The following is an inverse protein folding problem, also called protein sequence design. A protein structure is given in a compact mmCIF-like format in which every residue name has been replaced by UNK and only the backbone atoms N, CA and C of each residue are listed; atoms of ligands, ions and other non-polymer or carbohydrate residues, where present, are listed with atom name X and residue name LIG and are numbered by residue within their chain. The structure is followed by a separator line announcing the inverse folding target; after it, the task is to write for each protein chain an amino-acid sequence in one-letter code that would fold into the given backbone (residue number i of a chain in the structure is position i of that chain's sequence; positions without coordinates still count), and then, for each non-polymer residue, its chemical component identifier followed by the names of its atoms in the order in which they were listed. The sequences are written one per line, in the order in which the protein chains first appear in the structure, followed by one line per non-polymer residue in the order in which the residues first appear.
data_IF_476451271502
#
_entry.id   IF_476451271502
#
_cell.length_a   1.000
_cell.length_b   1.000
_cell.length_c   1.000
_cell.angle_alpha   90.00
_cell.angle_beta   90.00
_cell.angle_gamma   90.00
#
_symmetry.space_group_name_H-M   'P 1'
#
loop_
_entity.id
_entity.type
_entity.pdbx_description
1 polymer ?
#
# COMPACT_ATOMS: atom_id res chain seq x y z
N UNK A 1 22.69 19.42 31.12
CA UNK A 1 21.86 19.27 30.25
C UNK A 1 21.95 19.09 29.07
N UNK A 2 23.21 19.45 28.01
CA UNK A 2 23.54 19.33 26.78
C UNK A 2 24.20 18.30 26.65
N UNK A 3 24.49 16.94 27.01
CA UNK A 3 25.27 16.24 26.78
C UNK A 3 24.18 14.77 26.22
N UNK A 4 22.94 15.07 26.74
CA UNK A 4 21.83 14.15 26.52
C UNK A 4 21.62 14.42 25.08
N UNK A 5 21.24 15.46 24.37
CA UNK A 5 20.75 15.58 23.19
C UNK A 5 22.07 15.43 21.85
N UNK A 6 23.04 15.44 22.08
CA UNK A 6 23.66 14.83 21.17
C UNK A 6 23.83 12.99 20.60
N UNK A 7 23.68 12.64 22.19
CA UNK A 7 23.62 11.08 22.05
C UNK A 7 22.56 10.26 20.95
N UNK A 8 20.85 11.08 21.50
CA UNK A 8 20.05 11.53 20.56
C UNK A 8 19.84 11.34 18.98
N UNK A 9 20.49 12.06 18.68
CA UNK A 9 21.20 12.57 16.99
C UNK A 9 22.03 11.55 16.41
N UNK A 10 23.15 10.78 16.47
CA UNK A 10 24.00 9.65 16.60
C UNK A 10 22.93 8.48 16.79
N UNK A 11 22.40 8.49 17.55
CA UNK A 11 21.21 6.64 16.96
C UNK A 11 20.84 7.03 16.13
N UNK A 12 19.87 8.14 15.70
CA UNK A 12 18.84 8.28 14.68
C UNK A 12 19.61 8.52 13.34
N UNK A 13 20.87 9.15 13.55
CA UNK A 13 21.94 8.80 11.92
C UNK A 13 22.33 7.43 12.27
N UNK A 14 22.78 6.52 12.86
CA UNK A 14 23.47 5.36 12.33
C UNK A 14 22.36 4.36 12.32
N UNK A 15 21.08 4.55 12.57
CA UNK A 15 19.57 3.83 11.97
C UNK A 15 19.53 4.24 10.77
N UNK A 16 19.46 5.42 10.09
CA UNK A 16 19.43 5.66 8.92
C UNK A 16 20.14 4.96 8.18
N UNK A 17 21.31 6.00 8.68
CA UNK A 17 22.69 5.04 7.62
C UNK A 17 22.24 3.33 7.29
N UNK A 18 22.00 2.68 8.30
CA UNK A 18 22.31 1.59 8.16
C UNK A 18 21.07 0.56 7.09
N UNK A 19 20.13 1.35 7.33
CA UNK A 19 18.55 1.35 6.97
C UNK A 19 19.30 1.63 5.66
N UNK A 20 19.47 2.54 5.21
CA UNK A 20 20.31 3.58 3.28
C UNK A 20 21.27 2.55 2.66
N UNK A 21 21.88 1.86 3.55
CA UNK A 21 23.19 1.49 2.82
C UNK A 21 23.01 0.21 1.81
N UNK A 22 22.27 -0.53 2.03
CA UNK A 22 22.06 -1.38 0.85
C UNK A 22 21.25 -0.83 -0.14
N UNK A 23 20.52 0.08 -0.32
CA UNK A 23 19.45 0.69 -1.24
C UNK A 23 20.56 1.35 -1.98
N UNK A 24 21.50 2.24 -1.30
CA UNK A 24 22.78 2.24 -1.83
C UNK A 24 23.32 1.91 -2.81
N UNK A 25 24.11 1.21 -1.75
CA UNK A 25 24.60 0.15 -2.76
C UNK A 25 24.34 -0.56 -3.95
N UNK A 26 23.11 -1.00 -4.08
CA UNK A 26 22.38 -1.59 -5.19
C UNK A 26 22.41 -0.35 -6.28
N UNK A 27 21.48 0.63 -6.14
CA UNK A 27 21.87 1.93 -7.25
C UNK A 27 23.13 1.95 -7.70
N UNK A 28 24.19 1.89 -7.23
CA UNK A 28 25.52 2.12 -7.54
C UNK A 28 26.10 1.23 -8.07
N UNK A 29 26.13 -0.24 -7.97
CA UNK A 29 25.92 -1.60 -8.61
C UNK A 29 25.13 -1.10 -9.99
N UNK A 30 23.92 -1.04 -9.79
CA UNK A 30 23.07 -0.95 -11.31
C UNK A 30 23.27 0.14 -11.79
N UNK A 31 23.82 1.43 -11.13
CA UNK A 31 24.32 2.58 -12.24
C UNK A 31 25.85 2.30 -12.84
N UNK A 32 26.32 1.24 -12.65
CA UNK A 32 28.12 1.18 -13.15
C UNK A 32 27.47 -0.02 -13.87
N UNK A 33 27.15 -0.77 -13.81
CA UNK A 33 26.49 -2.10 -14.72
C UNK A 33 25.87 -1.27 -15.67
N UNK A 34 24.93 -0.25 -15.73
CA UNK A 34 24.09 0.11 -16.85
C UNK A 34 25.53 0.74 -17.89
N UNK A 35 25.71 1.93 -16.54
CA UNK A 35 27.34 2.44 -17.41
C UNK A 35 28.22 1.35 -18.58
N UNK A 36 28.97 0.06 -17.58
CA UNK A 36 29.50 -0.47 -18.51
C UNK A 36 29.11 -1.23 -19.71
N UNK A 37 27.40 -1.49 -19.62
CA UNK A 37 26.53 -2.20 -20.94
C UNK A 37 26.34 -1.33 -22.18
N UNK A 38 26.42 0.11 -21.51
CA UNK A 38 26.26 0.91 -22.95
C UNK A 38 27.32 1.61 -23.26
N UNK A 39 28.76 1.39 -22.63
CA UNK A 39 29.55 2.14 -23.01
C UNK A 39 30.42 1.06 -23.79
N UNK A 40 30.68 -0.20 -22.87
CA UNK A 40 31.81 -1.11 -23.64
C UNK A 40 31.31 -1.98 -24.43
N UNK A 41 29.57 -2.45 -24.21
CA UNK A 41 29.26 -3.52 -24.83
C UNK A 41 28.23 -2.87 -26.18
N UNK A 42 27.97 -1.45 -25.76
CA UNK A 42 26.98 -1.05 -26.89
C UNK A 42 27.40 0.07 -27.80
N UNK A 43 29.09 0.14 -27.48
CA UNK A 43 29.96 1.39 -27.90
C UNK A 43 29.68 3.09 -27.90
N UNK A 44 28.51 3.23 -26.73
CA UNK A 44 27.99 4.68 -26.52
C UNK A 44 29.16 5.81 -25.90
N UNK A 45 29.61 6.58 -26.81
CA UNK A 45 30.85 7.14 -26.19
C UNK A 45 30.40 8.03 -24.74
N UNK A 46 29.16 8.26 -24.48
CA UNK A 46 28.78 8.93 -23.45
C UNK A 46 27.08 8.63 -23.05
N UNK A 47 27.49 7.61 -22.32
CA UNK A 47 25.90 6.99 -22.11
C UNK A 47 24.94 7.57 -20.89
N UNK A 48 24.87 8.86 -20.56
CA UNK A 48 24.83 9.42 -18.96
C UNK A 48 23.31 8.93 -18.89
N UNK A 49 22.63 8.94 -19.72
CA UNK A 49 21.29 8.32 -19.37
C UNK A 49 21.13 6.99 -18.75
N UNK A 50 21.85 5.90 -18.99
CA UNK A 50 21.78 4.67 -18.43
C UNK A 50 21.91 5.11 -16.93
N UNK A 51 23.20 5.47 -16.57
CA UNK A 51 23.56 5.50 -15.07
C UNK A 51 22.62 6.00 -14.12
N UNK A 52 21.79 7.22 -14.90
CA UNK A 52 20.78 7.77 -14.30
C UNK A 52 19.78 7.48 -13.87
N UNK A 53 18.97 6.68 -15.39
CA UNK A 53 18.21 6.33 -14.82
C UNK A 53 18.10 4.78 -13.83
N UNK A 54 19.26 3.73 -13.97
CA UNK A 54 19.33 2.94 -12.98
C UNK A 54 19.16 3.63 -11.93
N UNK A 55 20.58 4.27 -11.55
CA UNK A 55 20.17 4.95 -9.77
C UNK A 55 18.87 5.52 -9.52
N UNK A 56 18.26 6.80 -10.09
CA UNK A 56 16.95 6.83 -10.04
C UNK A 56 15.79 6.39 -9.85
N UNK A 57 16.16 4.88 -10.56
CA UNK A 57 14.43 3.85 -10.60
C UNK A 57 14.72 3.42 -9.25
N UNK A 58 16.08 2.68 -8.77
CA UNK A 58 16.79 1.96 -7.73
C UNK A 58 16.55 2.57 -6.44
N UNK A 59 16.75 4.05 -6.06
CA UNK A 59 16.72 4.76 -4.85
C UNK A 59 14.42 4.60 -4.18
N UNK A 60 13.94 4.13 -5.34
CA UNK A 60 12.72 3.89 -4.87
C UNK A 60 12.41 2.66 -4.12
N UNK A 61 11.10 2.45 -3.35
CA UNK A 61 10.75 1.85 -2.56
C UNK A 61 10.61 0.42 -3.14
N UNK A 62 10.63 -0.67 -3.35
CA UNK A 62 11.17 -1.87 -4.08
C UNK A 62 9.27 -1.73 -4.71
N UNK A 63 8.51 -1.56 -4.02
CA UNK A 63 6.91 -1.25 -4.91
C UNK A 63 6.65 -0.67 -5.52
N UNK A 64 7.56 0.14 -5.59
CA UNK A 64 7.63 1.29 -7.14
C UNK A 64 8.42 1.64 -7.85
N UNK A 65 9.72 0.50 -7.53
CA UNK A 65 10.99 0.49 -8.65
C UNK A 65 10.10 -0.06 -10.20
N UNK A 66 9.48 -0.61 -10.96
CA UNK A 66 8.96 -1.26 -11.72
C UNK A 66 7.75 0.02 -12.04
N UNK A 67 7.34 0.87 -11.54
CA UNK A 67 6.52 1.55 -11.83
C UNK A 67 7.21 3.01 -12.37
N UNK A 68 7.70 3.71 -11.76
CA UNK A 68 9.18 4.19 -11.60
C UNK A 68 9.92 4.23 -13.05
N UNK A 69 10.81 2.95 -13.11
CA UNK A 69 11.04 2.71 -14.35
C UNK A 69 10.54 3.33 -15.63
N UNK A 70 9.04 2.57 -15.78
CA UNK A 70 8.42 2.88 -16.78
C UNK A 70 8.44 4.45 -17.02
N UNK A 71 8.07 5.15 -16.36
CA UNK A 71 7.67 6.30 -16.14
C UNK A 71 9.11 6.94 -16.33
N UNK A 72 10.17 6.74 -16.16
CA UNK A 72 11.31 7.45 -16.19
C UNK A 72 11.44 6.92 -17.64
N UNK A 73 11.01 5.87 -18.30
CA UNK A 73 11.39 5.64 -19.87
C UNK A 73 10.58 6.05 -20.73
N UNK A 74 9.22 6.09 -20.46
CA UNK A 74 8.66 7.00 -20.81
C UNK A 74 8.58 8.50 -21.20
N UNK A 75 8.92 9.17 -19.86
CA UNK A 75 9.20 10.43 -19.68
C UNK A 75 10.63 11.02 -20.48
N UNK A 76 11.64 10.03 -21.12
CA UNK A 76 12.83 10.55 -21.52
C UNK A 76 12.39 10.13 -22.93
N UNK A 77 11.20 9.33 -23.38
CA UNK A 77 10.90 8.80 -25.05
C UNK A 77 10.52 10.22 -25.16
N UNK A 78 9.00 10.89 -24.40
CA UNK A 78 8.29 11.98 -24.95
C UNK A 78 9.04 13.20 -24.68
N UNK A 79 10.40 13.44 -24.01
CA UNK A 79 11.55 14.49 -23.55
C UNK A 79 12.20 14.49 -24.77
N UNK A 80 12.98 13.47 -25.15
CA UNK A 80 13.72 13.41 -26.51
C UNK A 80 12.70 13.94 -27.60
N UNK A 81 11.65 13.19 -27.85
CA UNK A 81 10.65 13.68 -29.34
C UNK A 81 10.85 15.10 -29.39
N UNK A 82 9.69 15.83 -27.81
CA UNK A 82 10.31 16.99 -27.73
C UNK A 82 11.34 18.07 -27.83
N UNK A 83 12.03 17.62 -27.53
CA UNK A 83 13.77 17.93 -27.87
C UNK A 83 14.25 18.41 -28.64
N UNK A 84 13.99 17.44 -29.80
CA UNK A 84 14.44 16.80 -30.76
C UNK A 84 13.43 18.07 -31.70
N UNK A 85 11.98 18.31 -32.18
CA UNK A 85 11.10 18.36 -32.60
C UNK A 85 11.30 20.07 -32.56
N UNK A 86 11.88 20.77 -31.16
CA UNK A 86 11.98 22.29 -30.99
C UNK A 86 13.25 22.54 -31.37
N UNK A 87 14.20 21.47 -31.52
CA UNK A 87 15.68 22.08 -31.36
C UNK A 87 15.84 22.29 -33.01
N UNK A 88 14.96 21.62 -33.63
CA UNK A 88 15.01 22.41 -35.11
C UNK A 88 14.58 23.51 -35.74
N UNK A 89 13.54 23.98 -34.84
CA UNK A 89 13.30 25.26 -35.29
C UNK A 89 13.85 26.34 -34.16
N UNK A 90 14.20 26.05 -33.15
CA UNK A 90 14.88 27.15 -32.08
C UNK A 90 16.25 26.48 -31.72
N UNK A 91 17.04 27.68 -31.23
CA UNK A 91 18.23 27.84 -30.73
C UNK A 91 18.34 28.19 -29.09
N UNK A 92 19.19 28.02 -28.50
CA UNK A 92 19.08 28.65 -27.48
C UNK A 92 18.26 28.48 -25.89
N UNK A 93 18.49 29.50 -25.31
CA UNK A 93 17.71 29.33 -23.91
C UNK A 93 15.98 29.79 -24.41
N UNK A 94 15.76 30.35 -25.38
CA UNK A 94 14.32 30.33 -25.90
C UNK A 94 13.69 28.90 -26.14
N UNK A 95 14.54 28.24 -26.57
CA UNK A 95 14.17 26.89 -27.87
C UNK A 95 14.00 25.66 -25.99
N UNK A 96 15.07 26.21 -25.40
CA UNK A 96 15.23 24.69 -23.74
C UNK A 96 13.67 25.46 -23.25
N UNK A 97 13.55 26.45 -22.77
CA UNK A 97 12.31 27.14 -21.96
C UNK A 97 10.69 26.52 -22.91
N UNK A 98 10.69 26.68 -24.25
CA UNK A 98 9.62 26.13 -24.81
C UNK A 98 9.85 24.89 -24.85
N UNK A 99 10.47 24.40 -24.88
CA UNK A 99 10.87 22.55 -25.15
C UNK A 99 10.39 21.95 -23.59
N UNK A 100 10.70 22.52 -22.48
CA UNK A 100 10.44 22.17 -20.99
C UNK A 100 8.63 22.49 -21.16
N UNK A 101 8.21 23.40 -21.42
CA UNK A 101 6.91 23.91 -21.11
C UNK A 101 6.05 23.01 -22.50
N UNK A 102 6.28 22.55 -23.43
CA UNK A 102 5.63 21.50 -24.09
C UNK A 102 5.99 20.13 -24.07
N UNK A 103 7.33 20.06 -23.12
CA UNK A 103 7.02 18.61 -22.52
C UNK A 103 6.48 18.05 -21.43
N UNK A 104 6.23 18.90 -20.53
CA UNK A 104 5.45 19.24 -19.15
C UNK A 104 4.00 19.49 -19.69
N UNK A 105 3.83 19.72 -20.67
CA UNK A 105 2.20 20.14 -20.88
C UNK A 105 1.53 18.50 -21.36
N UNK A 106 2.44 18.10 -22.42
CA UNK A 106 2.50 17.05 -22.81
C UNK A 106 1.98 15.89 -21.89
N UNK A 107 3.36 15.55 -21.10
CA UNK A 107 3.33 14.91 -19.99
C UNK A 107 1.80 14.82 -18.77
N UNK A 108 1.56 15.80 -18.93
CA UNK A 108 0.44 16.55 -17.69
C UNK A 108 -0.85 15.38 -18.54
N UNK A 109 -1.26 16.27 -19.81
CA UNK A 109 -2.33 15.43 -21.02
C UNK A 109 -1.99 13.87 -20.98
N UNK A 110 -1.15 13.54 -21.59
CA UNK A 110 -0.92 12.57 -21.34
C UNK A 110 -0.87 11.53 -20.32
N UNK A 111 -0.36 11.56 -19.02
CA UNK A 111 -0.49 10.82 -17.80
C UNK A 111 -1.00 10.82 -17.43
N UNK A 112 -2.06 9.47 -17.55
CA UNK A 112 -2.78 8.72 -17.22
C UNK A 112 -2.89 7.42 -16.33
N UNK A 113 -3.39 7.07 -15.72
CA UNK A 113 -3.54 5.45 -14.69
C UNK A 113 -1.76 5.40 -14.15
N UNK A 114 -1.44 4.62 -14.98
CA UNK A 114 -0.09 4.03 -14.83
C UNK A 114 1.31 4.83 -14.86
N UNK A 115 0.77 6.21 -15.63
CA UNK A 115 2.42 7.18 -15.99
C UNK A 115 2.01 8.57 -14.91
N UNK A 116 0.72 8.04 -14.35
CA UNK A 116 0.13 9.03 -13.35
C UNK A 116 1.11 9.82 -12.14
N UNK A 117 2.25 10.34 -12.62
CA UNK A 117 3.23 11.11 -11.46
C UNK A 117 4.00 12.08 -11.70
N UNK A 118 4.68 12.76 -10.67
CA UNK A 118 5.66 14.28 -10.86
C UNK A 118 6.85 13.26 -11.75
N UNK A 119 7.27 11.78 -11.15
CA UNK A 119 8.70 11.61 -12.24
C UNK A 119 8.75 11.36 -13.60
N UNK A 120 6.88 10.91 -14.58
CA UNK A 120 6.96 11.25 -15.85
C UNK A 120 7.18 13.20 -16.14
N UNK A 121 6.41 13.51 -15.32
CA UNK A 121 6.39 14.98 -16.20
C UNK A 121 7.95 15.69 -16.03
N UNK A 122 8.66 15.47 -14.88
CA UNK A 122 9.95 16.05 -14.76
C UNK A 122 11.22 15.55 -15.39
N UNK A 123 10.77 14.47 -15.25
CA UNK A 123 11.87 13.20 -16.21
C UNK A 123 11.28 13.74 -18.47
N UNK A 124 10.28 14.09 -18.33
CA UNK A 124 10.10 14.54 -20.12
C UNK A 124 11.31 15.83 -19.90
N UNK A 125 10.82 16.86 -18.98
CA UNK A 125 11.58 17.93 -18.68
C UNK A 125 13.23 17.67 -19.11
N UNK A 126 13.82 17.18 -18.14
CA UNK A 126 14.88 16.96 -18.10
C UNK A 126 15.44 16.63 -19.33
N UNK A 127 14.72 15.38 -20.05
CA UNK A 127 15.20 14.78 -21.05
C UNK A 127 15.02 15.95 -22.71
N UNK A 128 14.21 16.61 -22.51
CA UNK A 128 14.21 17.90 -23.69
C UNK A 128 14.95 18.73 -23.37
N UNK A 129 15.48 19.23 -22.35
CA UNK A 129 16.76 20.05 -21.56
C UNK A 129 17.91 19.17 -22.41
N UNK A 130 18.13 17.88 -21.85
CA UNK A 130 19.82 17.52 -22.61
C UNK A 130 19.59 17.29 -23.63
N UNK A 131 18.75 16.93 -24.49
CA UNK A 131 18.36 16.81 -26.20
C UNK A 131 18.89 17.97 -26.97
N UNK A 132 18.94 19.57 -26.40
CA UNK A 132 18.98 20.98 -27.17
C UNK A 132 20.41 20.99 -26.23
N UNK A 133 20.69 21.45 -25.55
CA UNK A 133 22.11 21.11 -24.66
C UNK A 133 23.09 20.48 -24.80
N UNK A 134 23.06 19.50 -25.12
CA UNK A 134 23.80 18.22 -25.98
C UNK A 134 24.04 18.27 -27.19
N UNK A 135 23.63 18.39 -28.17
CA UNK A 135 22.76 18.38 -29.44
C UNK A 135 24.10 17.90 -30.25
N UNK A 136 25.38 18.42 -30.07
CA UNK A 136 26.60 17.36 -30.59
C UNK A 136 27.02 16.28 -30.41
N UNK A 137 26.71 15.42 -29.21
CA UNK A 137 27.48 14.76 -28.29
C UNK A 137 26.64 13.15 -28.47
N UNK A 138 25.09 12.80 -29.11
CA UNK A 138 24.74 11.73 -29.56
C UNK A 138 23.55 11.80 -29.93
N UNK A 139 22.86 10.84 -31.02
CA UNK A 139 21.73 10.93 -31.63
C UNK A 139 20.59 10.54 -30.74
N UNK A 140 19.53 10.97 -30.76
CA UNK A 140 18.35 11.18 -29.98
C UNK A 140 17.94 9.57 -29.89
N UNK A 141 17.97 8.35 -30.19
CA UNK A 141 17.71 6.94 -29.98
C UNK A 141 18.76 6.67 -29.71
N UNK A 142 19.86 7.22 -29.81
CA UNK A 142 21.30 6.37 -28.28
C UNK A 142 20.67 6.69 -27.29
N UNK A 143 20.27 7.99 -27.07
CA UNK A 143 20.02 8.43 -25.62
C UNK A 143 18.70 7.51 -25.04
N UNK A 144 17.61 7.00 -25.90
CA UNK A 144 16.43 6.46 -25.34
C UNK A 144 17.00 4.87 -25.41
N UNK A 145 17.99 4.14 -26.44
CA UNK A 145 18.40 2.88 -25.56
C UNK A 145 19.34 3.04 -24.32
N UNK A 146 19.99 4.28 -24.07
CA UNK A 146 20.89 4.37 -23.01
C UNK A 146 19.71 3.94 -21.45
N UNK A 147 18.46 4.87 -21.84
CA UNK A 147 17.44 4.94 -20.75
C UNK A 147 17.01 3.59 -20.67
N UNK A 148 16.53 2.73 -21.58
CA UNK A 148 16.15 1.58 -21.81
C UNK A 148 16.70 0.80 -21.11
N UNK A 149 18.50 0.69 -21.75
CA UNK A 149 19.32 -0.23 -20.96
C UNK A 149 19.51 0.03 -19.31
N UNK A 150 19.67 1.08 -18.76
CA UNK A 150 19.44 1.85 -17.88
C UNK A 150 18.15 0.85 -16.83
N UNK A 151 17.17 1.17 -17.33
CA UNK A 151 15.68 0.97 -17.05
C UNK A 151 15.72 -0.91 -16.73
N UNK A 152 15.91 -1.13 -18.03
CA UNK A 152 16.49 -2.83 -17.99
C UNK A 152 17.01 -3.69 -17.05
N UNK A 153 18.31 -2.82 -16.97
CA UNK A 153 19.31 -3.47 -15.70
C UNK A 153 18.54 -3.50 -14.44
N UNK A 154 17.86 -1.86 -14.15
CA UNK A 154 17.19 -2.12 -12.82
C UNK A 154 15.70 -2.86 -12.66
N UNK A 155 15.00 -3.63 -13.55
CA UNK A 155 14.30 -4.28 -13.17
C UNK A 155 15.09 -5.98 -13.05
N UNK A 156 15.91 -6.08 -13.98
CA UNK A 156 17.25 -7.42 -13.68
C UNK A 156 16.96 -7.54 -12.33
N UNK A 157 17.86 -6.67 -11.88
CA UNK A 157 18.49 -6.70 -10.60
C UNK A 157 17.15 -6.47 -9.03
N UNK A 158 16.23 -5.63 -9.59
CA UNK A 158 15.22 -5.72 -8.76
C UNK A 158 14.29 -7.23 -8.83
N UNK A 159 14.46 -7.59 -9.68
CA UNK A 159 13.45 -9.06 -9.79
C UNK A 159 13.78 -10.09 -9.43
N UNK A 160 15.46 -10.16 -10.74
CA UNK A 160 16.17 -11.53 -10.42
C UNK A 160 17.10 -11.74 -8.98
N UNK A 161 17.95 -10.70 -8.55
CA UNK A 161 19.10 -10.44 -7.31
C UNK A 161 18.41 -10.35 -6.35
N UNK A 162 17.70 -9.43 -6.03
CA UNK A 162 16.67 -8.70 -5.06
C UNK A 162 15.65 -8.51 -4.94
N UNK A 163 14.34 -9.55 -5.43
CA UNK A 163 13.50 -9.53 -5.15
C UNK A 163 13.08 -9.19 -3.87
N UNK A 164 11.79 -8.47 -3.36
CA UNK A 164 11.34 -8.19 -2.63
C UNK A 164 10.58 -9.41 -1.85
N UNK A 165 10.89 -9.65 -0.45
CA UNK A 165 9.67 -11.08 -0.38
C UNK A 165 8.72 -10.44 -0.20
N UNK A 166 7.31 -11.13 -0.69
CA UNK A 166 6.13 -10.95 -1.18
C UNK A 166 5.27 -10.92 0.63
N UNK A 167 5.96 -11.88 1.58
CA UNK A 167 5.56 -12.45 2.21
C UNK A 167 5.65 -11.02 3.52
N UNK A 168 6.66 -10.50 3.80
CA UNK A 168 7.00 -9.31 4.48
C UNK A 168 6.44 -8.12 3.92
N UNK A 169 6.08 -8.15 2.82
CA UNK A 169 5.19 -6.87 2.06
C UNK A 169 3.54 -6.83 2.16
N UNK A 170 3.06 -8.21 2.15
CA UNK A 170 1.66 -8.38 2.75
C UNK A 170 1.91 -8.02 4.36
N UNK A 171 2.76 -8.66 5.26
CA UNK A 171 2.52 -8.71 6.36
C UNK A 171 3.05 -7.36 7.00
N UNK A 172 3.75 -6.63 6.73
CA UNK A 172 3.86 -5.25 6.80
C UNK A 172 2.56 -4.19 6.79
N UNK A 173 2.30 -4.69 5.16
CA UNK A 173 0.57 -3.82 5.27
C UNK A 173 -0.55 -4.15 6.24
N UNK A 174 -0.73 -5.70 6.18
CA UNK A 174 -1.40 -6.11 7.25
C UNK A 174 -1.75 -5.83 8.45
N UNK A 175 0.04 -5.21 9.41
CA UNK A 175 0.10 -4.82 10.46
C UNK A 175 -0.54 -3.81 10.46
N UNK A 176 -0.08 -2.65 9.46
CA UNK A 176 -0.73 -1.59 9.23
C UNK A 176 -2.11 -1.22 9.39
N UNK A 177 -2.41 -1.65 8.74
CA UNK A 177 -4.10 -1.92 8.77
C UNK A 177 -4.88 -1.98 10.25
N UNK A 178 -4.00 -3.46 10.45
CA UNK A 178 -4.33 -3.91 12.02
C UNK A 178 -4.49 -2.76 13.39
N UNK A 179 -3.07 -2.02 13.03
CA UNK A 179 -2.82 -1.07 13.97
C UNK A 179 -3.55 0.41 13.78
N UNK A 180 -4.14 0.48 12.54
CA UNK A 180 -5.17 1.58 12.35
C UNK A 180 -6.20 1.26 12.90
N UNK A 181 -6.94 -0.16 12.36
CA UNK A 181 -8.25 -0.86 13.20
C UNK A 181 -8.16 -0.57 14.77
N UNK A 182 -6.92 -1.13 15.50
CA UNK A 182 -7.10 -1.28 16.84
C UNK A 182 -7.26 0.32 17.17
N UNK A 183 -6.79 0.68 16.58
CA UNK A 183 -6.51 2.63 17.27
C UNK A 183 -8.06 3.14 17.21
N UNK A 184 -8.80 2.83 15.90
CA UNK A 184 -9.77 3.73 15.54
C UNK A 184 -10.69 3.01 16.43
N UNK A 185 -11.04 1.40 17.01
CA UNK A 185 -11.71 0.73 18.01
C UNK A 185 -11.49 1.07 19.14
N UNK A 186 -10.58 1.13 19.63
CA UNK A 186 -9.97 1.97 21.03
C UNK A 186 -10.54 3.27 20.90
N UNK A 187 -10.18 4.36 20.25
CA UNK A 187 -11.12 5.81 20.18
C UNK A 187 -12.72 5.34 20.67
N UNK A 188 -13.19 4.55 19.89
CA UNK A 188 -14.30 4.17 19.93
C UNK A 188 -14.98 3.71 21.49
N UNK A 189 -13.95 2.98 21.81
CA UNK A 189 -14.01 2.06 23.22
C UNK A 189 -14.18 3.65 24.36
N UNK A 190 -12.84 4.31 24.30
CA UNK A 190 -13.10 5.66 25.19
C UNK A 190 -14.12 6.61 25.17
N UNK A 191 -14.67 6.56 23.71
CA UNK A 191 -16.27 7.23 23.96
C UNK A 191 -17.19 6.79 24.67
N UNK A 192 -17.17 5.28 24.13
CA UNK A 192 -18.55 4.37 25.29
C UNK A 192 -18.44 4.80 26.61
N UNK A 193 -17.10 4.67 26.98
CA UNK A 193 -16.70 4.49 28.95
C UNK A 193 -16.52 5.72 29.37
N UNK A 194 -16.40 6.74 28.76
CA UNK A 194 -15.92 8.45 29.07
C UNK A 194 -16.89 9.12 29.24
N UNK A 195 -18.35 9.04 28.25
CA UNK A 195 -19.30 9.92 27.71
C UNK A 195 -18.60 10.98 27.36
N UNK A 196 -17.31 11.25 27.26
CA UNK A 196 -17.19 12.36 26.52
C UNK A 196 -17.94 12.29 25.18
N UNK A 197 -18.17 13.92 24.49
CA UNK A 197 -18.88 14.25 23.57
C UNK A 197 -17.50 13.46 22.55
N UNK A 198 -17.88 13.07 21.35
CA UNK A 198 -17.28 12.86 20.66
C UNK A 198 -16.56 14.17 19.64
N UNK A 199 -15.48 13.85 19.11
CA UNK A 199 -15.22 15.28 18.23
C UNK A 199 -15.88 14.96 16.50
N UNK A 200 -16.46 16.23 16.51
CA UNK A 200 -17.13 15.95 14.76
C UNK A 200 -16.17 16.02 14.03
N UNK A 201 -14.94 15.73 14.17
CA UNK A 201 -13.71 15.47 12.96
C UNK A 201 -14.02 14.01 12.73
N UNK A 202 -13.87 12.96 14.50
CA UNK A 202 -13.35 11.76 14.55
C UNK A 202 -13.74 10.77 13.47
N UNK A 203 -15.14 11.10 12.87
CA UNK A 203 -15.51 9.81 11.88
C UNK A 203 -14.70 10.25 10.30
N UNK A 204 -14.68 11.60 10.31
CA UNK A 204 -13.86 11.48 9.03
C UNK A 204 -12.44 11.41 8.98
N UNK A 205 -11.59 11.86 9.78
CA UNK A 205 -10.09 11.64 10.18
C UNK A 205 -9.80 10.01 10.78
N UNK A 206 -10.60 9.20 11.07
CA UNK A 206 -10.33 7.98 10.92
C UNK A 206 -10.77 7.19 9.85
N UNK A 207 -12.10 7.61 9.33
CA UNK A 207 -12.99 7.00 8.03
C UNK A 207 -11.60 6.86 6.87
N UNK A 208 -10.38 8.28 6.97
CA UNK A 208 -9.63 8.39 5.92
C UNK A 208 -8.55 7.56 6.20
N UNK A 209 -8.14 7.55 7.73
CA UNK A 209 -6.58 6.46 8.15
C UNK A 209 -7.50 4.95 7.55
N UNK A 210 -8.50 4.15 7.41
CA UNK A 210 -8.58 3.49 7.65
C UNK A 210 -8.77 3.30 6.27
N UNK A 211 -9.21 3.90 5.14
CA UNK A 211 -9.17 3.94 3.51
C UNK A 211 -7.92 4.02 3.38
N UNK A 212 -6.47 4.98 3.98
CA UNK A 212 -5.63 5.31 3.33
C UNK A 212 -4.75 3.83 3.41
N UNK A 213 -4.83 3.06 4.58
CA UNK A 213 -4.68 1.52 5.49
C UNK A 213 -5.17 0.86 4.11
N UNK A 214 -6.07 0.37 3.95
CA UNK A 214 -6.98 -0.50 2.82
C UNK A 214 -6.15 -0.74 1.19
N UNK A 215 -6.15 0.66 1.09
CA UNK A 215 -5.66 1.34 -0.23
C UNK A 215 -3.80 0.57 -0.22
N UNK A 216 -3.17 0.92 1.04
CA UNK A 216 -2.10 0.12 1.53
C UNK A 216 -1.58 -0.76 0.72
N UNK A 217 -2.67 -2.06 1.92
CA UNK A 217 -2.98 -3.31 1.91
C UNK A 217 -3.42 -4.07 0.26
N UNK A 218 -4.10 -3.08 -0.32
CA UNK A 218 -4.59 -3.27 -1.78
C UNK A 218 -3.39 -3.70 -2.88
N UNK A 219 -2.09 -2.15 -2.62
CA UNK A 219 -1.43 -2.30 -3.41
C UNK A 219 -0.20 -3.09 -2.96
N UNK A 220 -0.20 -3.48 -1.69
CA UNK A 220 0.65 -4.81 -1.41
C UNK A 220 0.15 -6.34 -2.16
N UNK A 221 -0.82 -6.41 -1.96
CA UNK A 221 -1.77 -7.36 -2.73
C UNK A 221 -1.18 -7.49 -4.32
N UNK A 222 -1.55 -6.88 -5.08
CA UNK A 222 -1.46 -6.58 -6.42
C UNK A 222 0.51 -6.49 -6.44
N UNK A 223 1.36 -6.15 -5.95
CA UNK A 223 2.75 -6.45 -6.07
C UNK A 223 3.33 -7.85 -5.67
N UNK A 224 2.86 -8.46 -4.45
CA UNK A 224 3.01 -9.89 -4.01
C UNK A 224 2.54 -10.66 -5.46
N UNK A 225 1.27 -10.52 -6.29
CA UNK A 225 0.97 -11.41 -7.05
C UNK A 225 2.09 -11.32 -8.18
N UNK A 226 2.28 -9.61 -8.56
CA UNK A 226 3.63 -9.71 -9.65
C UNK A 226 5.12 -10.43 -9.06
N UNK A 227 5.14 -9.75 -7.94
CA UNK A 227 6.40 -10.42 -7.87
C UNK A 227 6.38 -12.28 -7.82
N UNK A 228 5.58 -13.28 -7.20
CA UNK A 228 5.27 -14.34 -6.97
C UNK A 228 5.46 -14.75 -8.82
N UNK A 229 4.46 -14.19 -9.75
CA UNK A 229 4.65 -14.41 -11.01
C UNK A 229 6.35 -14.30 -11.79
N UNK A 230 6.62 -12.88 -11.25
CA UNK A 230 8.16 -13.10 -12.17
C UNK A 230 8.85 -13.14 -11.50
N UNK A 231 9.61 -13.94 -10.30
CA UNK A 231 10.63 -13.86 -9.40
C UNK A 231 10.42 -15.54 -9.37
N UNK A 232 11.52 -16.22 -10.18
CA UNK A 232 11.55 -17.42 -9.93
C UNK A 232 11.90 -18.46 -9.00
N UNK A 233 12.69 -17.49 -7.99
CA UNK A 233 12.92 -17.66 -6.60
C UNK A 233 11.91 -17.82 -5.54
N UNK A 234 10.37 -17.33 -5.50
CA UNK A 234 9.30 -17.72 -4.91
C UNK A 234 8.19 -18.58 -5.49
N UNK A 235 8.75 -19.42 -6.83
CA UNK A 235 7.98 -20.44 -7.44
C UNK A 235 7.57 -21.45 -6.35
N UNK A 236 8.76 -22.26 -5.81
CA UNK A 236 8.23 -22.82 -4.40
C UNK A 236 7.44 -22.98 -3.21
N UNK A 237 7.48 -20.82 -3.09
CA UNK A 237 6.44 -20.53 -2.26
C UNK A 237 5.26 -20.36 -2.01
N UNK A 238 4.93 -20.60 -3.91
CA UNK A 238 3.92 -19.85 -4.02
C UNK A 238 2.24 -20.07 -3.41
N UNK A 239 2.15 -21.23 -3.23
CA UNK A 239 1.22 -21.88 -2.18
C UNK A 239 1.36 -20.86 -0.88
N UNK A 240 2.21 -20.69 -0.38
CA UNK A 240 1.93 -20.13 0.77
C UNK A 240 1.49 -18.78 0.84
N UNK A 241 2.51 -18.13 -0.33
CA UNK A 241 1.78 -16.98 -0.84
C UNK A 241 0.41 -16.41 -1.45
N UNK A 242 -0.12 -17.35 -1.63
CA UNK A 242 -1.38 -17.27 -2.67
C UNK A 242 -2.34 -17.53 -0.51
N UNK A 243 -1.98 -18.67 0.18
CA UNK A 243 -2.62 -18.57 1.66
C UNK A 243 -2.93 -17.10 2.48
N UNK A 244 -1.89 -16.34 1.80
CA UNK A 244 -1.64 -15.26 2.47
C UNK A 244 -2.10 -13.96 2.00
N UNK A 245 -2.22 -13.98 0.40
CA UNK A 245 -3.02 -13.48 -0.27
C UNK A 245 -4.43 -13.29 -0.27
N UNK A 246 -5.23 -14.35 0.13
CA UNK A 246 -6.65 -15.27 0.49
C UNK A 246 -6.87 -14.34 1.66
N UNK A 247 -5.91 -14.57 2.70
CA UNK A 247 -6.56 -14.07 3.98
C UNK A 247 -6.40 -12.22 3.72
N UNK A 248 -5.83 -11.61 2.81
CA UNK A 248 -5.49 -10.35 3.09
C UNK A 248 -6.82 -9.78 2.26
N UNK A 249 -7.15 -10.48 1.27
CA UNK A 249 -8.64 -10.52 1.09
C UNK A 249 -9.61 -10.41 1.78
N UNK A 250 -9.64 -11.18 2.47
CA UNK A 250 -10.85 -11.37 3.74
C UNK A 250 -10.16 -9.88 4.96
N UNK A 251 -8.96 -9.80 5.24
CA UNK A 251 -8.81 -9.09 6.22
C UNK A 251 -9.29 -7.36 5.66
N UNK A 252 -9.36 -6.86 3.81
CA UNK A 252 -9.70 -5.84 3.38
C UNK A 252 -11.38 -6.15 3.49
N UNK A 253 -12.18 -7.12 3.62
CA UNK A 253 -13.35 -7.09 3.96
C UNK A 253 -13.83 -6.46 5.07
N UNK A 254 -13.06 -7.65 6.33
CA UNK A 254 -13.41 -7.48 7.74
C UNK A 254 -12.89 -5.71 7.88
N UNK A 255 -12.08 -5.28 7.20
CA UNK A 255 -11.45 -3.76 7.45
C UNK A 255 -12.56 -2.64 7.40
N UNK A 256 -13.49 -2.93 6.32
CA UNK A 256 -14.48 -1.98 5.44
C UNK A 256 -15.88 -2.72 6.18
N UNK A 257 -16.21 -3.30 6.83
CA UNK A 257 -17.19 -4.04 7.79
C UNK A 257 -17.41 -2.95 9.28
N UNK A 258 -15.52 -3.06 9.71
CA UNK A 258 -15.42 -2.42 10.94
C UNK A 258 -15.79 -1.30 10.74
N UNK A 259 -15.21 -0.23 9.84
CA UNK A 259 -15.39 0.77 9.44
C UNK A 259 -17.41 1.68 9.52
N UNK A 260 -17.57 0.59 8.59
CA UNK A 260 -19.47 0.75 8.72
C UNK A 260 -19.87 0.54 10.08
N UNK A 261 -19.26 -0.33 10.97
CA UNK A 261 -19.63 -0.75 12.32
C UNK A 261 -19.33 0.72 13.27
N UNK A 262 -17.96 1.03 12.83
CA UNK A 262 -17.93 2.50 13.90
C UNK A 262 -17.98 3.20 13.88
N UNK A 263 -18.88 3.83 12.14
CA UNK A 263 -19.56 4.88 11.88
C UNK A 263 -21.32 4.86 12.88
N UNK A 264 -21.39 4.08 12.58
CA UNK A 264 -23.03 3.48 13.00
C UNK A 264 -22.93 3.57 14.86
N UNK A 265 -21.92 2.91 15.12
CA UNK A 265 -21.80 3.06 16.51
C UNK A 265 -21.31 4.57 16.84
N UNK A 266 -20.47 5.44 16.38
CA UNK A 266 -20.30 6.58 16.38
C UNK A 266 -21.45 7.44 16.50
N UNK A 267 -22.62 7.38 15.68
CA UNK A 267 -24.20 7.80 15.08
C UNK A 267 -24.58 7.86 16.28
N UNK A 268 -24.95 6.62 16.70
CA UNK A 268 -25.70 6.40 17.83
C UNK A 268 -25.31 6.90 19.10
N UNK A 269 -24.46 6.70 19.19
CA UNK A 269 -23.31 7.31 20.83
C UNK A 269 -23.66 8.94 20.29
N UNK A 270 -23.32 9.50 19.48
CA UNK A 270 -23.36 10.78 19.29
C UNK A 270 -25.12 11.60 19.66
N UNK A 271 -25.79 10.64 19.29
CA UNK A 271 -27.65 11.64 19.32
C UNK A 271 -28.15 10.07 20.83
N UNK A 272 -27.06 9.71 21.45
CA UNK A 272 -27.43 9.76 23.20
C UNK A 272 -27.66 8.03 22.93
N UNK A 273 -27.91 7.15 22.57
CA UNK A 273 -28.06 6.32 22.06
C UNK A 273 -27.16 5.44 23.39
N UNK A 274 -27.83 4.13 23.92
CA UNK A 274 -26.61 3.38 24.59
C UNK A 274 -26.64 2.16 23.29
N UNK A 275 -25.22 1.62 23.29
CA UNK A 275 -25.27 0.79 22.51
C UNK A 275 -25.22 -0.78 23.68
N UNK A 276 -25.91 -1.96 22.41
CA UNK A 276 -26.06 -2.96 22.93
C UNK A 276 -24.92 -3.88 23.61
N UNK A 277 -25.06 -4.61 24.66
CA UNK A 277 -24.48 -4.98 25.15
C UNK A 277 -23.63 -6.51 24.22
N UNK A 278 -24.02 -6.73 23.21
CA UNK A 278 -23.78 -8.21 22.10
C UNK A 278 -22.92 -7.11 21.25
N UNK A 279 -23.28 -5.31 20.72
CA UNK A 279 -22.30 -4.79 20.35
C UNK A 279 -21.02 -4.72 20.99
N UNK A 280 -21.12 -4.39 22.06
CA UNK A 280 -20.04 -3.87 22.90
C UNK A 280 -19.06 -4.98 22.94
N UNK A 281 -19.66 -6.22 23.33
CA UNK A 281 -18.79 -7.68 23.35
C UNK A 281 -18.05 -7.95 21.61
N UNK A 282 -18.82 -7.46 20.73
CA UNK A 282 -18.56 -7.55 19.14
C UNK A 282 -16.98 -6.58 18.72
N UNK A 283 -17.33 -5.43 19.16
CA UNK A 283 -16.20 -4.31 19.59
C UNK A 283 -15.01 -5.25 20.60
N UNK A 284 -15.23 -5.65 21.52
CA UNK A 284 -14.05 -6.10 22.11
C UNK A 284 -13.03 -7.17 20.94
N UNK A 285 -13.88 -7.91 20.74
CA UNK A 285 -13.61 -9.00 20.36
C UNK A 285 -12.67 -8.34 18.56
N UNK A 286 -12.96 -7.72 17.84
CA UNK A 286 -12.41 -7.00 16.94
C UNK A 286 -11.13 -6.36 17.18
N UNK A 287 -11.65 -5.54 18.43
CA UNK A 287 -10.17 -4.46 18.98
C UNK A 287 -8.86 -5.49 19.59
N UNK A 288 -9.45 -6.82 19.90
CA UNK A 288 -8.45 -8.29 20.78
C UNK A 288 -8.10 -8.86 18.75
N UNK A 289 -8.32 -8.40 18.18
CA UNK A 289 -8.40 -9.08 16.71
C UNK A 289 -6.97 -8.13 16.07
N UNK A 290 -8.21 -7.08 15.85
CA UNK A 290 -6.40 -6.00 14.94
C UNK A 290 -5.40 -5.85 16.26
N UNK A 291 -5.62 -5.93 17.17
CA UNK A 291 -4.17 -6.07 17.80
C UNK A 291 -3.46 -6.96 17.31
N UNK A 292 -3.81 -7.95 17.70
CA UNK A 292 -3.10 -9.80 17.12
C UNK A 292 -2.82 -9.40 15.63
N UNK A 293 -3.22 -8.79 14.74
CA UNK A 293 -2.96 -8.79 13.01
C UNK A 293 -1.79 -7.41 13.22
N UNK A 294 -1.94 -6.44 13.90
CA UNK A 294 -1.27 -5.15 14.06
C UNK A 294 0.80 -6.22 14.85
N UNK A 295 0.24 -7.05 15.79
CA UNK A 295 1.80 -7.33 16.20
C UNK A 295 2.26 -8.37 15.45
N UNK A 296 1.38 -9.47 14.77
CA UNK A 296 1.96 -10.43 14.19
C UNK A 296 1.59 -10.61 12.40
N UNK A 297 0.67 -9.86 12.07
CA UNK A 297 0.86 -9.98 10.75
C UNK A 297 -0.84 -10.73 10.02
N UNK A 298 -0.35 -11.17 8.86
CA UNK A 298 -1.27 -12.83 8.24
C UNK A 298 -0.50 -13.82 8.65
N UNK A 299 0.59 -13.88 9.02
CA UNK A 299 1.95 -14.78 8.35
C UNK A 299 1.03 -16.02 9.16
N UNK A 300 1.47 -17.39 8.61
CA UNK A 300 0.62 -18.57 9.45
C UNK A 300 1.63 -19.08 10.73
N UNK A 301 1.67 -18.01 11.46
CA UNK A 301 2.72 -18.62 12.67
C UNK A 301 0.80 -19.34 13.17
N UNK A 302 1.47 -20.51 14.05
CA UNK A 302 0.83 -21.63 14.92
C UNK A 302 0.16 -20.24 16.11
N UNK A 303 -1.00 -19.03 15.65
CA UNK A 303 -1.87 -18.64 16.17
C UNK A 303 -2.84 -19.34 16.74
N UNK A 304 -3.02 -18.98 18.45
CA UNK A 304 -3.58 -19.74 19.46
C UNK A 304 -4.64 -18.73 18.87
N UNK A 305 -5.52 -18.83 18.43
CA UNK A 305 -6.92 -18.10 18.31
C UNK A 305 -7.67 -17.83 19.39
N UNK A 306 -8.07 -16.43 20.05
CA UNK A 306 -8.98 -16.35 21.06
C UNK A 306 -10.01 -16.78 20.82
N UNK A 307 -10.57 -17.81 21.92
CA UNK A 307 -11.91 -18.72 22.00
C UNK A 307 -13.20 -17.77 21.74
N UNK A 308 -13.98 -18.16 21.26
CA UNK A 308 -15.38 -17.17 20.84
C UNK A 308 -15.88 -17.40 22.09
N UNK A 309 -16.10 -16.09 22.86
CA UNK A 309 -17.05 -16.17 23.90
C UNK A 309 -18.69 -16.14 23.17
N UNK A 310 -19.45 -17.26 24.33
CA UNK A 310 -20.66 -17.32 23.37
C UNK A 310 -21.63 -16.07 23.65
N UNK A 311 -21.62 -15.76 22.25
CA UNK A 311 -22.61 -13.83 22.15
C UNK A 311 -24.43 -14.79 22.75
N UNK A 312 -24.96 -13.84 23.49
CA UNK A 312 -25.92 -13.66 24.16
C UNK A 312 -27.06 -13.31 22.81
N UNK A 313 -27.89 -13.82 22.58
CA UNK A 313 -29.51 -13.91 21.66
C UNK A 313 -29.92 -12.58 21.88
N UNK A 314 -30.17 -12.08 20.75
CA UNK A 314 -30.41 -10.42 20.53
C UNK A 314 -31.88 -10.41 21.60
N UNK A 315 -31.56 -9.91 22.40
CA UNK A 315 -32.79 -9.37 22.98
C UNK A 315 -33.37 -8.29 22.46
N UNK A 316 -34.55 -8.22 21.52
CA UNK A 316 -35.58 -7.01 20.90
C UNK A 316 -35.91 -6.21 22.20
N UNK A 317 -35.28 -5.58 22.16
CA UNK A 317 -35.71 -4.16 23.54
C UNK A 317 -36.85 -3.57 23.22
N UNK A 318 -38.10 -3.26 23.78
CA UNK A 318 -39.21 -2.88 23.40
C UNK A 318 -39.01 -0.98 23.01
N UNK A 319 -38.08 -0.56 23.25
CA UNK A 319 -37.21 0.67 23.37
C UNK A 319 -36.40 0.87 21.82
N UNK A 320 -36.18 -0.30 21.35
CA UNK A 320 -35.29 0.08 20.39
C UNK A 320 -35.79 1.16 19.40
N UNK A 321 -34.71 1.83 19.88
CA UNK A 321 -34.51 3.48 18.73
C UNK A 321 -34.11 2.60 17.21
N UNK A 322 -34.39 3.13 16.06
CA UNK A 322 -34.57 2.39 14.76
C UNK A 322 -33.00 1.97 14.44
N UNK A 323 -32.21 2.31 14.92
CA UNK A 323 -30.52 2.04 14.65
C UNK A 323 -30.34 0.76 15.63
N UNK A 324 -30.94 0.32 16.54
CA UNK A 324 -30.16 -1.03 17.13
C UNK A 324 -30.16 -2.73 16.15
N UNK A 325 -31.39 -2.80 15.31
CA UNK A 325 -31.39 -3.23 14.71
C UNK A 325 -30.04 -3.64 13.33
N UNK A 326 -29.90 -2.63 12.78
CA UNK A 326 -28.82 -2.05 11.79
C UNK A 326 -27.33 -2.37 12.99
N UNK A 327 -27.03 -2.13 13.99
CA UNK A 327 -25.90 -1.97 14.52
C UNK A 327 -25.24 -3.51 14.54
N UNK A 328 -26.62 -4.24 14.90
CA UNK A 328 -26.82 -5.69 15.35
C UNK A 328 -26.04 -6.39 13.64
N UNK A 329 -27.35 -5.95 12.94
CA UNK A 329 -26.68 -6.67 11.59
C UNK A 329 -25.26 -6.49 10.96
N UNK A 330 -24.72 -4.99 11.27
CA UNK A 330 -23.26 -4.67 10.77
C UNK A 330 -22.04 -5.55 11.83
N UNK A 331 -22.49 -5.57 13.41
CA UNK A 331 -21.73 -6.72 14.10
C UNK A 331 -21.93 -8.28 13.55
N UNK A 332 -22.90 -8.83 13.10
CA UNK A 332 -22.92 -10.16 12.95
C UNK A 332 -22.21 -10.03 11.46
N UNK A 333 -22.55 -9.29 10.35
CA UNK A 333 -21.53 -9.22 9.48
C UNK A 333 -19.66 -8.99 9.67
N UNK A 334 -19.62 -8.20 10.64
CA UNK A 334 -17.88 -8.01 11.10
C UNK A 334 -18.08 -9.82 11.65
N UNK A 335 -18.56 -10.09 12.12
CA UNK A 335 -18.46 -11.70 13.09
C UNK A 335 -18.11 -12.65 11.96
N UNK A 336 -18.73 -12.57 11.18
CA UNK A 336 -19.17 -13.41 9.78
C UNK A 336 -17.50 -13.14 8.78
N UNK A 337 -17.57 -11.95 8.33
CA UNK A 337 -15.47 -11.66 8.20
C UNK A 337 -15.04 -11.84 8.45
N UNK A 338 -14.39 -12.02 9.69
CA UNK A 338 -14.08 -12.31 10.84
C UNK A 338 -13.33 -14.01 11.02
N UNK A 339 -14.41 -14.99 11.13
CA UNK A 339 -14.52 -15.98 10.96
C UNK A 339 -14.08 -16.52 9.36
N UNK A 340 -14.43 -15.88 8.45
CA UNK A 340 -13.87 -16.26 7.03
C UNK A 340 -12.22 -16.02 7.12
N UNK A 341 -11.80 -14.70 7.94
CA UNK A 341 -10.63 -14.60 8.31
C UNK A 341 -9.67 -15.76 9.07
N UNK A 342 -10.34 -16.26 10.02
CA UNK A 342 -9.30 -17.47 10.30
C UNK A 342 -9.65 -18.78 9.92
N UNK A 343 -10.18 -19.09 9.17
CA UNK A 343 -10.60 -19.80 7.92
C UNK A 343 -11.40 -21.39 9.26
N UNK A 344 -11.78 -20.93 10.11
CA UNK A 344 -12.65 -21.66 10.80
C UNK A 344 -13.99 -20.99 10.38
N UNK A 345 -14.49 -21.36 9.44
CA UNK A 345 -16.10 -21.65 9.49
C UNK A 345 -16.86 -22.69 10.68
N UNK A 346 -17.43 -22.46 12.04
CA UNK A 346 -18.20 -23.15 12.17
C UNK A 346 -19.39 -23.36 10.93
N UNK A 347 -19.65 -24.23 10.03
CA UNK A 347 -21.06 -25.15 9.78
C UNK A 347 -22.16 -23.98 10.38
N UNK A 348 -22.27 -23.04 9.41
CA UNK A 348 -23.24 -22.09 9.53
C UNK A 348 -24.97 -23.24 9.52
N UNK A 349 -25.00 -24.07 9.19
CA UNK A 349 -26.03 -25.57 9.54
C UNK A 349 -26.56 -25.49 11.26
N UNK A 350 -25.24 -25.05 11.67
CA UNK A 350 -25.58 -25.17 13.19
C UNK A 350 -25.86 -24.46 14.27
N UNK A 351 -26.16 -23.18 13.53
CA UNK A 351 -26.37 -21.77 14.40
C UNK A 351 -28.01 -21.72 13.67
N UNK A 352 -28.33 -21.94 12.91
CA UNK A 352 -29.97 -22.41 12.21
C UNK A 352 -30.65 -23.22 13.43
N UNK A 353 -29.81 -24.62 13.49
CA UNK A 353 -31.19 -25.53 14.11
C UNK A 353 -31.20 -24.96 15.52
N UNK A 354 -30.89 -24.70 16.22
CA UNK A 354 -30.79 -24.06 17.41
C UNK A 354 -31.61 -22.82 18.09
N UNK A 355 -32.49 -22.43 16.67
CA UNK A 355 -33.58 -21.71 16.43
C UNK A 355 -35.08 -22.41 16.51
N UNK A 356 -35.34 -23.40 15.92
CA UNK A 356 -35.99 -24.28 14.92
C UNK A 356 -36.90 -25.55 15.58
N UNK A 357 -35.74 -25.81 16.45
CA UNK A 357 -36.23 -26.62 17.51
C UNK A 357 -36.86 -26.32 18.81
N UNK A 358 -37.18 -25.34 19.37
CA UNK A 358 -37.98 -24.42 20.47
C UNK A 358 -39.46 -24.02 19.64
N UNK A 359 -39.84 -24.32 18.48
CA UNK A 359 -40.94 -24.09 18.19
C UNK A 359 -41.86 -24.69 18.20
N UNK A 360 -41.37 -26.15 18.14
CA UNK A 360 -41.97 -27.14 18.12
C UNK A 360 -42.16 -28.56 19.49
N UNK A 361 -41.62 -27.69 20.13
CA UNK A 361 -42.11 -28.50 21.88
C UNK A 361 -42.69 -27.26 22.78
N UNK A 362 -43.52 -26.30 21.81
CA UNK A 362 -44.77 -25.55 22.63
C UNK A 362 -46.33 -25.84 21.90
N UNK A 363 -46.01 -26.48 21.12
CA UNK A 363 -47.70 -26.96 20.65
C UNK A 363 -48.13 -28.77 20.68
N UNK A 364 -47.79 -28.72 21.67
CA UNK A 364 -48.63 -30.02 21.89
C UNK A 364 -49.24 -29.91 23.56
#
# INVERSE_FOLDING_TARGET
MKACRFRGLTSGVRTRVSDGVWPVTQASVAAGLSWYLTHDLLGHPQPFFAPIAAAVSMSASNVLRSQRAVQLIAGVALGIGVGVGVGEVADGPVAIAGAVLIAMCLALTVGGGFLRGLMFVNQSAASAILVIALRNSATGIERLLDALVGGGVVVVISVLLFPADPLRVLNEASRNLGATLRNALGQLDEQIFRRTPADQSWPMTTGQNVHVALAQLAQARATARIIVRVAPRFWRRRAAVESVLERSNQLDLLGNSILGLLRAAHAALTDGEALDARVTTVLGLLRAEASAIAEHGLAPAERQWVAWPKLAPVRRSPRATDRGPLLAALADACLRDLQRLRGSGPDVRQLGSIGVERDRAGAD
#
